data_IF_126444074591
#
_entry.id   IF_126444074591
#
_cell.length_a   1.000
_cell.length_b   1.000
_cell.length_c   1.000
_cell.angle_alpha   90.00
_cell.angle_beta   90.00
_cell.angle_gamma   90.00
#
_symmetry.space_group_name_H-M   'P 1'
#
loop_
_entity.id
_entity.type
_entity.pdbx_description
1 polymer ?
#
# COMPACT_ATOMS: atom_id res chain seq x y z
N UNK A 1 37.96 10.46 -37.54
CA UNK A 1 37.53 11.67 -37.54
C UNK A 1 37.64 12.24 -39.14
N UNK A 2 36.22 11.89 -39.58
CA UNK A 2 36.02 12.24 -40.93
C UNK A 2 35.48 13.74 -41.38
N UNK A 3 36.92 14.63 -41.86
CA UNK A 3 36.15 15.71 -42.03
C UNK A 3 34.79 16.14 -42.70
N UNK A 4 33.72 16.35 -41.81
CA UNK A 4 32.58 16.26 -42.45
C UNK A 4 32.30 18.45 -43.09
N UNK A 5 33.30 18.68 -44.13
CA UNK A 5 32.76 19.72 -45.10
C UNK A 5 31.50 19.88 -45.52
N UNK A 6 30.60 20.88 -45.07
CA UNK A 6 29.33 20.41 -45.43
C UNK A 6 29.05 21.56 -46.27
N UNK A 7 30.00 22.39 -47.14
CA UNK A 7 30.09 23.37 -48.25
C UNK A 7 30.68 22.35 -49.29
N UNK A 8 29.89 22.64 -50.53
CA UNK A 8 29.73 22.25 -51.81
C UNK A 8 30.76 22.99 -52.37
N UNK A 9 30.66 24.55 -52.18
CA UNK A 9 31.98 25.58 -52.84
C UNK A 9 33.27 25.21 -52.01
N UNK A 10 33.35 24.57 -51.17
CA UNK A 10 34.45 24.39 -50.19
C UNK A 10 35.12 23.10 -51.19
N UNK A 11 34.46 22.42 -51.46
CA UNK A 11 35.34 21.60 -51.80
C UNK A 11 35.06 21.23 -53.44
N UNK A 12 34.82 22.47 -54.35
CA UNK A 12 34.88 22.26 -55.82
C UNK A 12 36.36 23.43 -55.58
N UNK A 13 36.75 24.37 -54.64
CA UNK A 13 37.58 25.21 -54.39
C UNK A 13 39.12 24.00 -54.48
N UNK A 14 38.88 23.11 -53.75
CA UNK A 14 40.45 21.96 -53.90
C UNK A 14 40.59 21.37 -55.17
N UNK A 15 40.01 20.60 -55.64
CA UNK A 15 40.43 20.59 -57.59
C UNK A 15 40.24 21.56 -57.86
N UNK A 16 40.04 23.08 -58.30
CA UNK A 16 40.16 24.13 -58.88
C UNK A 16 41.95 24.63 -58.73
N UNK A 17 41.90 24.89 -57.43
CA UNK A 17 43.57 25.08 -56.72
C UNK A 17 44.77 24.04 -57.30
N UNK A 18 44.30 22.77 -57.44
CA UNK A 18 45.03 22.23 -57.38
C UNK A 18 45.48 21.73 -59.16
N UNK A 19 44.32 22.00 -59.87
CA UNK A 19 44.49 22.35 -61.18
C UNK A 19 45.12 23.84 -61.67
N UNK A 20 45.28 24.98 -61.11
CA UNK A 20 45.79 26.03 -61.58
C UNK A 20 47.01 25.80 -60.86
N UNK A 21 47.79 25.27 -59.89
CA UNK A 21 48.92 25.01 -59.73
C UNK A 21 49.86 24.21 -60.44
N UNK A 22 49.43 22.67 -60.99
CA UNK A 22 49.38 22.19 -62.40
C UNK A 22 49.48 22.73 -63.47
N UNK A 23 49.00 23.64 -64.07
CA UNK A 23 49.04 24.80 -65.00
C UNK A 23 50.34 25.78 -64.89
N UNK A 24 50.57 26.39 -63.68
CA UNK A 24 51.45 26.90 -63.07
C UNK A 24 52.99 26.05 -63.57
N UNK A 25 52.81 24.62 -63.17
CA UNK A 25 54.07 23.89 -62.87
C UNK A 25 54.10 23.78 -64.89
N UNK A 26 52.79 23.52 -65.32
CA UNK A 26 53.68 23.49 -66.89
C UNK A 26 54.15 24.30 -67.48
N UNK A 27 53.92 25.57 -67.55
CA UNK A 27 53.98 26.23 -67.42
C UNK A 27 56.12 26.88 -67.46
N UNK A 28 56.43 26.32 -66.01
CA UNK A 28 57.41 27.10 -65.44
C UNK A 28 58.68 25.37 -65.87
N UNK A 29 57.99 24.47 -65.74
CA UNK A 29 58.57 23.42 -66.38
C UNK A 29 58.33 23.16 -68.18
N UNK A 30 59.09 23.38 -68.72
CA UNK A 30 59.26 22.65 -70.47
C UNK A 30 59.41 20.95 -70.61
N UNK A 31 59.44 20.30 -69.21
CA UNK A 31 59.89 18.75 -69.01
C UNK A 31 58.58 17.56 -69.21
N UNK A 32 57.23 18.04 -68.96
CA UNK A 32 56.61 17.56 -69.17
C UNK A 32 55.89 17.16 -70.32
N UNK A 33 56.47 15.84 -70.17
CA UNK A 33 56.23 15.10 -71.87
C UNK A 33 54.50 15.00 -71.66
N UNK A 34 53.84 14.92 -72.94
CA UNK A 34 52.26 14.88 -72.79
C UNK A 34 51.73 13.31 -72.24
N UNK A 35 52.56 12.41 -72.07
CA UNK A 35 52.10 10.80 -71.61
C UNK A 35 52.56 11.33 -69.80
N UNK A 36 53.05 11.91 -69.11
CA UNK A 36 53.37 12.41 -67.90
C UNK A 36 52.29 13.16 -66.99
N UNK A 37 51.82 13.98 -68.18
CA UNK A 37 50.78 15.10 -67.67
C UNK A 37 49.25 14.33 -67.90
N UNK A 38 49.15 13.42 -68.08
CA UNK A 38 47.59 12.54 -68.54
C UNK A 38 47.93 11.63 -67.06
N UNK A 39 49.18 11.31 -67.42
CA UNK A 39 49.07 10.16 -65.78
C UNK A 39 48.65 11.26 -64.32
N UNK A 40 49.12 12.20 -64.22
CA UNK A 40 49.24 13.33 -63.29
C UNK A 40 47.79 13.40 -63.33
N UNK A 41 47.00 14.12 -64.55
CA UNK A 41 45.51 14.16 -64.24
C UNK A 41 44.05 13.18 -64.11
N UNK A 42 45.29 11.87 -64.38
CA UNK A 42 44.55 10.38 -63.55
C UNK A 42 44.59 10.38 -62.48
N UNK A 43 45.23 10.51 -62.08
CA UNK A 43 46.35 10.49 -60.46
C UNK A 43 45.55 11.24 -60.06
N UNK A 44 45.19 12.99 -59.69
CA UNK A 44 44.45 13.73 -59.55
C UNK A 44 42.89 13.69 -59.28
N UNK A 45 42.39 12.88 -60.66
CA UNK A 45 40.79 13.15 -60.60
C UNK A 45 40.66 11.73 -59.75
N UNK A 46 41.36 10.49 -59.75
CA UNK A 46 41.08 9.54 -58.51
C UNK A 46 41.07 9.79 -57.26
N UNK A 47 42.11 10.48 -56.94
CA UNK A 47 42.26 11.04 -55.61
C UNK A 47 40.92 11.57 -55.32
N UNK A 48 40.73 12.44 -55.90
CA UNK A 48 39.78 13.80 -55.48
C UNK A 48 38.11 12.86 -56.16
N UNK A 49 38.22 12.02 -56.70
CA UNK A 49 36.56 11.38 -57.36
C UNK A 49 36.18 10.16 -55.80
N UNK A 50 37.45 9.61 -55.87
CA UNK A 50 37.53 8.25 -54.62
C UNK A 50 37.06 9.68 -53.13
N UNK A 51 37.79 10.76 -52.69
CA UNK A 51 37.59 11.00 -51.60
C UNK A 51 36.10 12.08 -51.70
N UNK A 52 35.32 12.82 -52.73
CA UNK A 52 34.45 13.47 -52.57
C UNK A 52 33.38 13.09 -53.15
N UNK A 53 33.26 12.08 -53.28
CA UNK A 53 32.21 11.29 -54.56
C UNK A 53 31.77 12.04 -55.80
N UNK A 54 30.42 11.68 -56.54
CA UNK A 54 29.93 11.66 -57.91
C UNK A 54 30.20 12.49 -58.38
N UNK A 55 29.69 13.93 -57.75
CA UNK A 55 28.96 14.88 -58.25
C UNK A 55 30.64 15.67 -58.26
N UNK A 56 31.27 16.02 -57.10
CA UNK A 56 32.68 16.51 -57.75
C UNK A 56 33.63 15.68 -58.54
N UNK A 57 33.60 14.55 -58.24
CA UNK A 57 34.76 13.47 -59.42
C UNK A 57 33.93 14.23 -60.88
N UNK A 58 32.76 14.40 -61.22
CA UNK A 58 31.98 14.64 -62.74
C UNK A 58 32.54 16.70 -63.08
N UNK A 59 32.67 16.98 -61.98
CA UNK A 59 33.06 18.64 -61.85
C UNK A 59 35.06 18.39 -62.27
N UNK A 60 36.05 17.20 -61.27
CA UNK A 60 36.92 17.62 -61.65
C UNK A 60 37.48 16.51 -63.66
N UNK A 61 36.53 16.41 -63.86
CA UNK A 61 36.53 15.73 -64.62
C UNK A 61 36.36 16.82 -66.31
N UNK A 62 35.44 17.61 -65.75
CA UNK A 62 34.98 19.04 -66.68
C UNK A 62 36.36 19.81 -66.23
N UNK A 63 37.08 19.82 -65.25
CA UNK A 63 38.22 20.89 -64.86
C UNK A 63 39.54 20.23 -65.70
N UNK A 64 39.54 18.57 -65.94
CA UNK A 64 40.78 18.12 -66.76
C UNK A 64 40.76 18.63 -68.13
N UNK A 65 39.22 18.68 -68.51
CA UNK A 65 38.80 18.66 -69.90
C UNK A 65 39.49 20.20 -70.07
N UNK A 66 38.86 21.41 -69.36
CA UNK A 66 39.26 22.72 -69.61
C UNK A 66 40.84 22.89 -69.28
N UNK A 67 41.71 22.12 -68.74
CA UNK A 67 43.09 22.06 -68.00
C UNK A 67 43.72 21.71 -69.71
N UNK A 68 43.10 20.65 -70.70
CA UNK A 68 43.77 19.80 -71.55
C UNK A 68 43.74 20.54 -72.79
N UNK A 69 42.73 21.96 -72.78
CA UNK A 69 42.50 22.76 -74.02
C UNK A 69 43.22 24.27 -73.34
N UNK A 70 43.52 24.31 -72.30
CA UNK A 70 44.15 25.69 -72.25
C UNK A 70 45.94 25.23 -72.33
N UNK A 71 45.91 24.21 -71.81
CA UNK A 71 47.30 23.76 -72.26
C UNK A 71 47.68 23.70 -73.97
N UNK A 72 46.76 23.05 -74.13
CA UNK A 72 46.96 22.73 -75.63
C UNK A 72 47.03 23.96 -76.46
N UNK A 73 46.62 25.15 -76.06
CA UNK A 73 46.38 26.31 -76.69
C UNK A 73 47.95 27.08 -76.42
N UNK A 74 48.39 26.64 -75.08
CA UNK A 74 49.47 27.46 -74.47
C UNK A 74 50.97 26.76 -75.30
N UNK A 75 50.43 25.44 -75.77
CA UNK A 75 51.91 24.97 -76.51
C UNK A 75 51.63 24.96 -77.74
N UNK A 76 51.03 25.75 -78.65
CA UNK A 76 50.77 26.13 -80.13
C UNK A 76 50.28 24.66 -80.67
N UNK A 77 49.69 23.51 -79.98
CA UNK A 77 49.05 22.41 -80.90
C UNK A 77 47.79 22.60 -81.60
N UNK A 78 47.78 21.95 -82.45
CA UNK A 78 46.59 22.25 -83.34
C UNK A 78 45.34 21.42 -82.54
N UNK A 79 44.37 22.11 -82.05
CA UNK A 79 43.47 22.58 -81.30
C UNK A 79 42.31 21.09 -82.04
N UNK A 80 42.20 21.32 -83.40
CA UNK A 80 41.47 20.27 -84.15
C UNK A 80 41.93 18.81 -83.99
N UNK A 81 43.26 18.79 -83.86
CA UNK A 81 43.86 17.20 -83.28
C UNK A 81 42.92 16.85 -82.35
N UNK A 82 42.62 17.42 -81.25
CA UNK A 82 42.21 16.82 -80.23
C UNK A 82 40.51 16.37 -80.15
N UNK A 83 40.15 16.91 -81.50
CA UNK A 83 38.43 15.93 -81.59
C UNK A 83 38.54 15.10 -82.94
N UNK A 84 39.44 15.33 -83.59
CA UNK A 84 39.80 14.04 -84.90
C UNK A 84 40.77 12.94 -84.71
N UNK A 85 41.50 13.23 -83.85
CA UNK A 85 42.49 11.93 -83.35
C UNK A 85 42.03 10.87 -82.31
N UNK A 86 41.64 9.65 -82.78
CA UNK A 86 41.16 8.67 -81.76
C UNK A 86 41.92 8.46 -80.47
N UNK A 87 43.21 8.54 -80.08
CA UNK A 87 44.13 8.55 -79.45
C UNK A 87 43.06 9.11 -78.18
N UNK A 88 43.15 10.72 -78.30
CA UNK A 88 42.82 11.63 -76.97
C UNK A 88 41.28 11.13 -76.62
N UNK A 89 40.51 10.95 -77.84
CA UNK A 89 38.94 10.63 -77.90
C UNK A 89 39.17 9.11 -76.54
N UNK A 90 39.95 8.10 -76.93
CA UNK A 90 40.22 7.04 -76.22
C UNK A 90 40.64 7.43 -74.43
N UNK A 91 41.79 8.50 -74.06
CA UNK A 91 41.95 9.36 -72.89
C UNK A 91 40.97 9.89 -71.97
N UNK A 92 40.13 10.36 -72.87
CA UNK A 92 39.04 11.91 -72.47
C UNK A 92 38.03 10.56 -71.81
N UNK A 93 37.25 9.35 -72.48
CA UNK A 93 36.49 8.47 -72.12
C UNK A 93 37.05 7.41 -70.78
N UNK A 94 38.56 7.58 -71.13
CA UNK A 94 39.11 6.69 -69.87
C UNK A 94 39.06 7.75 -68.78
N UNK A 95 39.27 9.07 -68.15
CA UNK A 95 39.25 10.13 -67.71
C UNK A 95 37.69 9.97 -66.80
N UNK A 96 37.22 9.86 -67.76
CA UNK A 96 35.49 9.63 -67.20
C UNK A 96 34.85 8.52 -66.50
N UNK A 97 35.63 7.07 -67.58
CA UNK A 97 35.14 5.88 -66.39
C UNK A 97 35.87 5.83 -65.14
N UNK A 98 36.58 6.70 -65.39
CA UNK A 98 37.43 6.12 -63.55
C UNK A 98 37.05 6.71 -62.48
N UNK A 99 36.80 8.33 -63.11
CA UNK A 99 36.29 9.57 -62.38
C UNK A 99 34.30 8.95 -61.93
N UNK A 100 33.86 8.41 -62.81
CA UNK A 100 32.89 8.22 -62.49
C UNK A 100 32.57 6.47 -61.41
N UNK A 101 33.39 5.64 -61.99
CA UNK A 101 33.68 4.60 -60.92
C UNK A 101 34.08 4.81 -59.55
N UNK A 102 34.91 5.38 -59.65
CA UNK A 102 35.33 5.57 -58.19
C UNK A 102 34.85 6.89 -57.46
N UNK A 103 34.03 7.80 -58.03
CA UNK A 103 33.18 8.72 -57.61
C UNK A 103 31.86 7.90 -57.31
N UNK A 104 31.39 6.91 -58.00
CA UNK A 104 29.97 6.05 -57.67
C UNK A 104 30.36 5.05 -56.32
N UNK A 105 31.69 4.41 -56.47
CA UNK A 105 32.13 3.42 -55.12
C UNK A 105 32.29 4.56 -53.99
N UNK A 106 32.73 5.56 -54.11
CA UNK A 106 32.97 6.09 -52.57
C UNK A 106 31.62 6.95 -52.11
N UNK A 107 30.40 7.31 -53.13
CA UNK A 107 29.00 7.62 -52.40
C UNK A 107 28.51 6.61 -51.77
N UNK A 108 28.36 5.80 -52.82
CA UNK A 108 27.56 3.98 -52.01
C UNK A 108 28.20 3.88 -50.84
N UNK A 109 30.19 3.70 -50.63
CA UNK A 109 30.16 3.33 -49.26
C UNK A 109 29.58 4.44 -47.92
N UNK A 110 30.34 5.62 -48.59
CA UNK A 110 29.80 7.05 -47.47
C UNK A 110 28.26 6.56 -47.05
N UNK A 111 27.03 6.46 -47.55
CA UNK A 111 25.48 6.00 -47.88
C UNK A 111 25.51 4.85 -46.93
N UNK A 112 26.20 4.00 -47.03
CA UNK A 112 25.99 2.64 -46.56
C UNK A 112 26.80 2.78 -44.72
N UNK A 113 27.87 3.27 -44.95
CA UNK A 113 28.37 3.70 -43.81
C UNK A 113 27.25 4.79 -42.60
N UNK A 114 26.92 6.02 -43.58
CA UNK A 114 25.67 6.81 -42.79
C UNK A 114 24.87 5.36 -42.23
N UNK A 115 23.84 4.84 -42.79
CA UNK A 115 22.92 4.00 -42.71
C UNK A 115 23.04 3.35 -41.18
N UNK A 116 24.42 2.41 -41.35
CA UNK A 116 24.84 1.37 -40.43
C UNK A 116 24.84 2.20 -39.12
N UNK A 117 25.13 3.13 -39.31
CA UNK A 117 25.47 4.47 -37.93
C UNK A 117 23.85 4.81 -37.52
N UNK A 118 23.27 5.42 -38.32
CA UNK A 118 21.70 5.51 -38.16
C UNK A 118 20.83 4.30 -37.50
N UNK A 119 21.27 3.28 -37.68
CA UNK A 119 20.58 2.12 -37.19
C UNK A 119 21.23 1.51 -36.37
N UNK A 120 22.34 1.73 -36.05
CA UNK A 120 23.19 1.48 -34.58
C UNK A 120 22.64 2.21 -33.46
N UNK A 121 22.97 3.74 -34.04
CA UNK A 121 22.15 4.85 -32.67
C UNK A 121 20.47 4.83 -32.89
N UNK A 122 19.76 3.96 -33.68
CA UNK A 122 18.30 3.87 -33.11
C UNK A 122 18.43 2.79 -32.25
N UNK A 123 18.95 1.42 -32.69
CA UNK A 123 19.62 0.41 -31.95
C UNK A 123 19.60 0.58 -30.12
N UNK A 124 20.97 1.61 -30.07
CA UNK A 124 20.73 1.97 -29.09
C UNK A 124 20.07 2.75 -27.92
N UNK A 125 19.21 3.90 -28.82
CA UNK A 125 17.99 4.70 -28.58
C UNK A 125 17.10 3.14 -27.67
N UNK A 126 16.78 2.08 -28.56
CA UNK A 126 15.59 1.45 -28.24
C UNK A 126 16.19 0.40 -26.93
N UNK A 127 17.38 0.38 -27.13
CA UNK A 127 17.75 -0.54 -25.73
C UNK A 127 18.06 0.25 -24.66
N UNK A 128 18.19 1.47 -25.04
CA UNK A 128 18.00 2.48 -23.53
C UNK A 128 16.83 2.33 -22.84
N UNK A 129 15.66 2.65 -23.73
CA UNK A 129 14.19 2.63 -23.39
C UNK A 129 13.66 1.53 -23.02
N UNK A 130 14.03 0.26 -23.45
CA UNK A 130 13.89 -1.07 -23.45
C UNK A 130 14.72 -1.23 -21.66
N UNK A 131 15.62 -1.01 -21.34
CA UNK A 131 16.46 -0.77 -19.86
C UNK A 131 15.75 0.08 -19.12
N UNK A 132 15.09 1.27 -19.73
CA UNK A 132 14.16 2.17 -18.87
C UNK A 132 12.88 1.62 -18.16
N UNK A 133 11.86 0.94 -19.24
CA UNK A 133 10.53 0.29 -18.91
C UNK A 133 10.76 -1.00 -17.88
N UNK A 134 12.13 -1.85 -18.49
CA UNK A 134 12.49 -3.09 -17.62
C UNK A 134 12.68 -2.77 -15.90
N UNK A 135 13.00 -1.39 -15.95
CA UNK A 135 13.66 -1.00 -14.57
C UNK A 135 12.09 -0.24 -14.09
N UNK A 136 11.32 -0.20 -14.63
CA UNK A 136 10.17 0.43 -14.10
C UNK A 136 8.73 -0.49 -13.45
N UNK A 137 9.41 -1.86 -14.75
CA UNK A 137 8.45 -2.88 -14.32
C UNK A 137 8.74 -3.35 -13.11
N UNK A 138 10.20 -3.38 -12.70
CA UNK A 138 10.78 -4.41 -11.62
C UNK A 138 10.11 -3.19 -10.33
N UNK A 139 9.90 -1.89 -10.47
CA UNK A 139 9.57 -1.29 -9.14
C UNK A 139 8.25 -1.06 -8.97
N UNK A 140 7.44 -1.35 -10.02
CA UNK A 140 6.23 -1.75 -10.01
C UNK A 140 5.84 -3.30 -9.41
N UNK A 141 6.85 -3.92 -10.19
CA UNK A 141 6.31 -5.42 -9.18
C UNK A 141 6.97 -5.59 -7.60
N UNK A 142 7.65 -4.76 -7.26
CA UNK A 142 8.19 -4.72 -5.95
C UNK A 142 7.09 -3.86 -5.22
N UNK A 143 6.51 -3.09 -5.32
CA UNK A 143 5.40 -2.01 -5.14
C UNK A 143 4.59 -2.85 -5.03
N UNK A 144 3.60 -3.11 -6.17
CA UNK A 144 2.76 -4.35 -5.68
C UNK A 144 3.10 -5.56 -5.16
N UNK A 145 4.02 -6.34 -4.77
CA UNK A 145 4.87 -7.22 -3.89
C UNK A 145 4.25 -6.75 -2.74
N UNK A 146 4.88 -5.28 -1.93
CA UNK A 146 4.60 -4.89 -1.18
C UNK A 146 3.03 -4.57 -0.59
N UNK A 147 2.04 -3.87 -1.25
CA UNK A 147 0.92 -4.09 -1.11
C UNK A 147 -0.09 -5.18 -1.17
N UNK A 148 0.47 -6.41 -1.34
CA UNK A 148 -0.36 -8.04 -1.38
C UNK A 148 0.05 -8.39 0.06
N UNK A 149 1.51 -8.45 0.14
CA UNK A 149 1.86 -8.57 1.84
C UNK A 149 1.09 -7.90 2.76
N UNK A 150 1.08 -6.58 2.44
CA UNK A 150 0.23 -5.68 3.50
C UNK A 150 -1.30 -5.83 3.60
N UNK A 151 -1.90 -6.24 2.35
CA UNK A 151 -3.52 -6.48 2.87
C UNK A 151 -3.88 -7.55 2.72
N UNK A 152 -2.69 -8.45 2.49
CA UNK A 152 -3.00 -10.23 3.20
C UNK A 152 -2.90 -10.09 4.67
N UNK A 153 -1.93 -9.39 5.19
CA UNK A 153 -1.88 -9.44 6.49
C UNK A 153 -2.89 -8.29 7.32
N UNK A 154 -3.50 -7.32 6.77
CA UNK A 154 -4.68 -6.90 7.24
C UNK A 154 -6.21 -7.88 7.23
N UNK A 155 -6.01 -8.46 5.96
CA UNK A 155 -7.26 -9.03 5.79
C UNK A 155 -7.23 -10.56 6.80
N UNK A 156 -6.26 -10.77 6.92
CA UNK A 156 -5.97 -12.35 8.18
C UNK A 156 -6.57 -11.21 10.12
N UNK A 157 -5.53 -10.14 9.92
CA UNK A 157 -6.01 -9.40 10.95
C UNK A 157 -6.93 -9.12 11.24
N UNK A 158 -8.03 -8.87 10.50
CA UNK A 158 -9.85 -8.61 10.12
C UNK A 158 -10.20 -9.93 10.65
N UNK A 159 -10.17 -10.97 9.85
CA UNK A 159 -10.73 -12.14 9.90
C UNK A 159 -10.46 -12.87 11.74
N UNK A 160 -9.38 -12.41 11.96
CA UNK A 160 -9.03 -13.15 13.34
C UNK A 160 -9.84 -12.29 14.38
N UNK A 161 -9.73 -11.34 14.51
CA UNK A 161 -10.93 -10.09 14.86
C UNK A 161 -12.16 -10.62 14.92
N UNK A 162 -12.47 -11.23 13.58
CA UNK A 162 -14.25 -11.74 13.87
C UNK A 162 -14.37 -12.64 14.70
N UNK A 163 -13.22 -13.86 14.02
CA UNK A 163 -13.95 -14.79 14.71
C UNK A 163 -13.38 -15.29 16.14
N UNK A 164 -12.37 -13.78 16.77
CA UNK A 164 -12.58 -14.01 18.16
C UNK A 164 -13.61 -13.61 18.64
N UNK A 165 -14.16 -12.86 18.10
CA UNK A 165 -15.41 -12.12 18.41
C UNK A 165 -17.30 -13.31 18.33
N UNK A 166 -16.81 -13.89 17.94
CA UNK A 166 -18.14 -15.06 16.86
C UNK A 166 -18.26 -15.99 18.12
N UNK A 167 -18.91 -15.95 18.93
CA UNK A 167 -19.25 -16.59 20.10
C UNK A 167 -21.09 -16.90 20.40
N UNK A 168 -21.17 -17.81 21.17
CA UNK A 168 -22.70 -17.69 21.33
C UNK A 168 -23.07 -17.15 22.78
N UNK A 169 -22.40 -17.00 23.44
CA UNK A 169 -22.99 -16.33 24.51
C UNK A 169 -22.02 -14.51 24.64
N UNK A 170 -22.83 -13.65 25.64
CA UNK A 170 -22.33 -12.43 25.19
C UNK A 170 -21.48 -11.97 26.29
N UNK A 171 -21.00 -12.49 27.13
CA UNK A 171 -19.97 -12.16 28.24
C UNK A 171 -18.85 -12.76 27.63
N UNK A 172 -18.50 -13.90 27.14
CA UNK A 172 -17.59 -14.22 26.34
C UNK A 172 -17.23 -12.90 25.28
N UNK A 173 -17.78 -13.17 24.36
CA UNK A 173 -17.77 -11.27 23.73
C UNK A 173 -17.11 -10.56 23.85
N UNK A 174 -17.58 -9.58 24.93
CA UNK A 174 -17.15 -8.84 25.40
C UNK A 174 -15.61 -9.01 26.17
N UNK A 175 -15.49 -10.27 26.92
CA UNK A 175 -14.02 -10.52 27.02
C UNK A 175 -13.06 -10.84 26.14
N UNK A 176 -12.87 -11.95 24.86
CA UNK A 176 -12.54 -12.08 23.63
C UNK A 176 -12.41 -10.32 23.21
N UNK A 177 -13.74 -9.44 22.64
CA UNK A 177 -13.28 -8.16 22.40
C UNK A 177 -12.02 -7.55 23.49
N UNK A 178 -12.03 -7.35 24.64
CA UNK A 178 -11.01 -6.67 25.03
C UNK A 178 -9.60 -7.78 25.01
N UNK A 179 -9.31 -8.45 24.77
CA UNK A 179 -8.40 -9.50 24.42
C UNK A 179 -7.98 -8.87 23.12
N UNK A 180 -8.73 -8.84 22.45
CA UNK A 180 -8.84 -8.25 20.72
C UNK A 180 -8.29 -6.63 20.67
N UNK A 181 -9.04 -5.70 21.64
CA UNK A 181 -8.21 -4.16 21.63
C UNK A 181 -7.33 -4.52 22.32
N UNK A 182 -6.69 -4.92 23.09
CA UNK A 182 -5.31 -5.33 23.63
C UNK A 182 -4.10 -5.62 22.77
N UNK A 183 -4.53 -7.11 21.91
CA UNK A 183 -3.55 -7.51 20.92
C UNK A 183 -3.30 -6.98 19.81
N UNK A 184 -4.26 -6.10 19.09
CA UNK A 184 -4.14 -5.57 18.11
C UNK A 184 -4.12 -4.09 17.86
N UNK A 185 -4.79 -3.30 18.99
CA UNK A 185 -4.76 -2.21 18.87
C UNK A 185 -3.61 -2.01 19.92
N UNK A 186 -3.29 -2.23 20.82
CA UNK A 186 -2.34 -2.49 22.17
C UNK A 186 -2.47 -1.18 22.85
N UNK A 187 -3.90 -1.49 23.25
CA UNK A 187 -4.62 -0.04 24.34
C UNK A 187 -4.22 -0.87 25.72
N UNK A 188 -3.77 0.28 26.58
CA UNK A 188 -3.40 -0.29 27.97
C UNK A 188 -4.95 -0.04 28.71
N UNK A 189 -5.45 0.87 28.37
CA UNK A 189 -6.42 1.35 29.00
C UNK A 189 -7.80 1.23 28.44
N UNK A 190 -8.83 -0.14 28.46
CA UNK A 190 -10.07 0.08 27.66
C UNK A 190 -11.18 0.12 28.73
N UNK A 191 -11.95 0.49 28.16
CA UNK A 191 -13.24 0.17 29.16
C UNK A 191 -14.49 0.27 27.64
N UNK A 192 -15.17 -0.90 28.25
CA UNK A 192 -16.75 -1.05 27.51
C UNK A 192 -17.54 -1.01 28.64
N UNK A 193 -18.67 0.11 28.48
CA UNK A 193 -19.92 0.86 29.03
C UNK A 193 -20.75 0.41 28.52
N UNK A 194 -21.62 0.24 29.21
CA UNK A 194 -23.58 0.00 28.58
C UNK A 194 -24.04 1.59 28.68
N UNK A 195 -24.91 1.58 27.37
CA UNK A 195 -25.40 2.98 27.54
C UNK A 195 -26.39 2.62 27.96
N UNK A 196 -27.03 3.51 28.86
CA UNK A 196 -28.56 3.46 29.89
C UNK A 196 -29.64 3.58 28.80
N UNK A 197 -30.82 3.75 29.15
CA UNK A 197 -32.03 3.41 28.10
C UNK A 197 -32.38 5.07 27.33
N UNK A 198 -31.90 5.98 28.70
CA UNK A 198 -32.52 7.34 28.51
C UNK A 198 -30.99 7.99 27.95
N UNK A 199 -30.31 7.05 27.00
CA UNK A 199 -28.75 7.91 26.59
C UNK A 199 -27.81 8.94 27.34
N UNK A 200 -28.09 9.03 29.04
CA UNK A 200 -27.83 10.09 29.67
C UNK A 200 -26.55 9.46 30.77
N UNK A 201 -26.81 8.50 30.93
CA UNK A 201 -25.33 7.56 31.62
C UNK A 201 -24.83 6.52 30.64
N UNK A 202 -23.42 6.28 30.65
CA UNK A 202 -22.89 5.33 30.82
C UNK A 202 -22.69 4.67 31.74
N UNK A 203 -22.91 2.95 32.07
CA UNK A 203 -21.75 2.28 33.33
C UNK A 203 -21.15 1.60 32.52
N UNK A 204 -19.81 1.34 33.17
CA UNK A 204 -19.08 0.37 33.24
C UNK A 204 -19.54 -0.99 32.92
N UNK A 205 -19.44 -1.93 32.03
CA UNK A 205 -19.58 -3.03 32.11
C UNK A 205 -18.63 -3.74 32.35
N UNK A 206 -17.65 -3.85 31.63
CA UNK A 206 -16.04 -4.22 31.72
C UNK A 206 -14.49 -3.44 31.27
N UNK A 207 -13.98 -3.66 32.66
CA UNK A 207 -12.61 -2.65 31.92
C UNK A 207 -11.43 -3.48 31.85
N UNK A 208 -9.97 -3.38 31.48
CA UNK A 208 -8.95 -3.60 31.57
C UNK A 208 -8.14 -2.54 31.54
N UNK A 209 -7.05 -2.45 32.80
CA UNK A 209 -6.13 -1.51 33.21
C UNK A 209 -4.85 -1.88 33.30
N UNK A 210 -4.02 -1.40 33.12
CA UNK A 210 -2.21 -1.36 33.81
C UNK A 210 -2.06 0.05 34.30
N UNK A 211 -2.04 0.21 35.40
CA UNK A 211 -1.48 1.61 36.38
C UNK A 211 -2.72 2.24 37.10
N UNK A 212 -1.90 3.10 37.89
CA UNK A 212 -3.39 3.58 39.27
C UNK A 212 -4.10 4.75 39.09
N UNK A 213 -4.47 4.90 37.41
CA UNK A 213 -5.78 5.76 37.13
C UNK A 213 -6.68 5.01 36.84
N UNK A 214 -7.94 4.37 37.54
CA UNK A 214 -8.82 4.18 36.92
C UNK A 214 -10.17 4.98 35.91
N UNK A 215 -10.06 4.10 35.25
CA UNK A 215 -11.21 4.67 34.27
C UNK A 215 -12.59 4.45 35.56
N UNK A 216 -13.81 5.89 35.39
CA UNK A 216 -14.35 6.07 35.97
C UNK A 216 -15.93 4.82 36.14
N UNK A 217 -16.13 4.51 37.00
CA UNK A 217 -16.98 3.30 37.08
C UNK A 217 -18.66 4.07 36.42
N UNK A 218 -19.19 5.18 36.41
CA UNK A 218 -20.15 5.48 35.88
C UNK A 218 -19.89 7.33 35.03
N UNK A 219 -20.09 7.61 33.51
CA UNK A 219 -20.05 8.90 33.29
C UNK A 219 -21.55 9.16 32.83
N UNK A 220 -21.95 10.21 33.13
CA UNK A 220 -22.84 11.97 32.71
C UNK A 220 -22.30 12.02 31.42
N UNK A 221 -23.32 11.63 30.47
CA UNK A 221 -23.57 12.35 29.16
C UNK A 221 -22.82 13.73 29.27
N UNK A 222 -23.63 14.47 29.66
CA UNK A 222 -23.35 15.98 30.08
C UNK A 222 -22.28 16.57 30.34
N UNK A 223 -21.57 16.04 31.03
CA UNK A 223 -20.33 16.11 31.65
C UNK A 223 -19.33 15.27 31.44
N UNK A 224 -19.56 14.58 29.73
CA UNK A 224 -18.46 13.51 29.56
C UNK A 224 -17.92 14.99 28.60
N UNK A 225 -16.45 14.36 27.77
CA UNK A 225 -15.38 14.58 26.80
C UNK A 225 -16.49 14.98 25.55
N UNK A 226 -15.46 15.71 24.97
CA UNK A 226 -16.26 15.88 23.49
C UNK A 226 -16.74 14.69 22.68
N UNK A 227 -15.42 13.87 22.81
CA UNK A 227 -15.03 12.46 21.66
C UNK A 227 -16.08 12.11 22.06
N UNK A 228 -16.95 11.60 23.60
CA UNK A 228 -17.82 10.59 23.87
C UNK A 228 -19.04 11.61 23.03
N UNK A 229 -19.52 12.68 23.25
CA UNK A 229 -20.52 13.30 23.09
C UNK A 229 -20.98 12.70 21.69
N UNK A 230 -19.36 13.12 20.78
CA UNK A 230 -19.49 13.16 19.17
C UNK A 230 -19.32 11.87 18.71
N UNK A 231 -18.97 10.75 19.10
CA UNK A 231 -18.86 9.81 19.38
C UNK A 231 -20.50 8.70 19.18
N UNK A 232 -21.59 9.32 20.74
CA UNK A 232 -22.57 9.32 20.40
C UNK A 232 -24.06 9.33 19.66
N UNK A 233 -23.47 10.95 19.17
CA UNK A 233 -24.19 12.32 18.42
C UNK A 233 -23.89 11.48 17.02
N UNK A 234 -22.85 11.25 16.37
CA UNK A 234 -22.88 10.24 15.10
C UNK A 234 -22.44 9.33 14.97
N UNK A 235 -22.73 8.02 15.56
CA UNK A 235 -22.49 7.14 15.65
C UNK A 235 -21.15 6.34 15.16
N UNK A 236 -20.54 6.80 15.34
CA UNK A 236 -19.36 6.58 14.64
C UNK A 236 -18.05 6.92 15.39
N UNK A 237 -16.80 6.17 15.65
CA UNK A 237 -15.89 6.29 16.09
C UNK A 237 -14.85 7.95 16.01
N UNK A 238 -14.42 8.14 17.33
CA UNK A 238 -13.86 9.74 17.34
C UNK A 238 -12.28 9.11 17.81
N UNK A 239 -10.98 10.14 17.62
CA UNK A 239 -10.35 10.84 18.31
C UNK A 239 -10.33 11.67 19.01
N UNK A 240 -10.05 11.83 20.37
CA UNK A 240 -9.45 13.30 21.27
C UNK A 240 -8.60 14.80 20.28
N UNK A 241 -9.54 15.70 20.50
CA UNK A 241 -9.36 16.89 19.54
C UNK A 241 -8.61 18.00 21.06
N UNK A 242 -7.81 18.45 20.70
CA UNK A 242 -7.73 19.86 21.09
C UNK A 242 -8.29 20.80 21.82
N UNK A 243 -9.79 20.73 21.72
CA UNK A 243 -11.03 21.20 22.72
C UNK A 243 -11.51 20.30 23.78
N UNK A 244 -10.71 18.89 24.02
CA UNK A 244 -11.48 18.03 24.91
C UNK A 244 -10.26 18.29 26.09
N UNK A 245 -10.80 17.50 27.42
CA UNK A 245 -9.60 17.96 28.81
C UNK A 245 -8.64 17.20 28.66
N UNK A 246 -7.83 17.41 29.23
CA UNK A 246 -6.27 16.24 29.22
C UNK A 246 -6.63 15.06 29.68
N UNK A 247 -7.96 14.94 30.49
CA UNK A 247 -7.30 13.60 30.82
C UNK A 247 -9.02 12.79 30.01
N UNK A 248 -9.12 13.40 28.42
CA UNK A 248 -10.59 12.62 27.84
C UNK A 248 -9.66 11.40 27.22
N UNK A 249 -10.29 10.44 27.19
CA UNK A 249 -9.59 9.17 26.49
C UNK A 249 -9.22 9.78 25.16
N UNK A 250 -8.46 8.81 24.77
CA UNK A 250 -7.56 9.62 23.01
C UNK A 250 -8.98 9.15 21.82
N UNK A 251 -9.18 7.98 21.81
CA UNK A 251 -10.33 7.14 21.15
C UNK A 251 -11.73 6.40 21.33
N UNK A 252 -12.61 6.61 21.18
CA UNK A 252 -13.68 6.24 21.35
C UNK A 252 -14.71 5.88 20.04
N UNK A 253 -15.39 4.60 20.52
CA UNK A 253 -16.25 3.96 19.62
C UNK A 253 -17.18 3.21 19.90
N UNK A 254 -18.92 4.07 19.23
CA UNK A 254 -19.88 3.24 19.75
C UNK A 254 -19.93 2.06 19.19
N UNK A 255 -20.69 1.05 19.64
CA UNK A 255 -21.17 -0.27 19.03
C UNK A 255 -22.53 -0.36 19.34
N UNK A 256 -23.39 -0.66 17.72
CA UNK A 256 -24.93 -0.31 17.63
C UNK A 256 -25.16 -1.69 17.41
N UNK A 257 -26.45 -1.63 18.02
CA UNK A 257 -27.36 -3.10 17.68
C UNK A 257 -28.65 -2.17 17.09
N UNK A 258 -28.78 -2.64 15.64
CA UNK A 258 -30.34 -2.12 14.95
C UNK A 258 -29.88 -0.97 14.95
N UNK A 259 -28.72 -0.02 14.45
CA UNK A 259 -28.54 1.12 14.52
C UNK A 259 -28.76 2.23 15.48
N UNK A 260 -28.80 1.05 17.11
CA UNK A 260 -29.02 2.02 18.59
C UNK A 260 -27.73 1.45 19.06
N UNK A 261 -27.06 2.65 19.71
CA UNK A 261 -25.83 2.65 20.43
C UNK A 261 -26.10 1.95 21.54
N UNK A 262 -25.70 0.84 22.05
CA UNK A 262 -25.67 -0.15 23.62
C UNK A 262 -24.71 -0.36 24.12
N UNK A 263 -23.49 0.08 23.40
CA UNK A 263 -22.42 0.15 24.58
C UNK A 263 -21.17 1.48 23.62
N UNK A 264 -20.36 1.72 24.64
CA UNK A 264 -19.51 2.03 23.71
C UNK A 264 -18.16 1.91 24.60
N UNK A 265 -17.18 1.87 23.50
CA UNK A 265 -15.88 1.15 24.27
C UNK A 265 -14.78 2.62 24.16
N UNK A 266 -14.16 2.91 25.27
CA UNK A 266 -13.00 3.72 25.13
C UNK A 266 -11.81 2.97 25.12
N UNK A 267 -10.84 3.26 24.30
CA UNK A 267 -9.71 3.34 24.31
C UNK A 267 -8.56 4.55 24.85
N UNK A 268 -7.28 4.20 25.67
CA UNK A 268 -6.97 5.12 26.16
C UNK A 268 -5.51 4.79 26.51
N UNK A 269 -4.33 5.27 26.02
CA UNK A 269 -3.19 5.01 26.22
C UNK A 269 -2.51 4.13 25.14
N UNK A 270 -2.52 4.28 23.93
CA UNK A 270 -2.66 3.71 22.90
C UNK A 270 -1.13 4.04 22.62
N UNK A 271 0.02 3.01 21.83
CA UNK A 271 0.71 3.88 21.48
C UNK A 271 0.95 4.29 20.55
N UNK A 272 1.97 5.43 20.35
CA UNK A 272 1.55 6.32 19.17
C UNK A 272 1.98 5.38 17.71
N UNK A 273 2.78 4.89 17.27
CA UNK A 273 3.19 3.53 16.41
C UNK A 273 1.71 3.67 15.79
N UNK A 274 0.93 3.16 16.74
CA UNK A 274 -0.88 2.30 16.53
C UNK A 274 -1.55 3.59 16.41
N UNK A 275 -1.42 4.69 16.06
CA UNK A 275 -2.16 5.22 15.76
C UNK A 275 -2.03 6.13 14.53
N UNK A 276 -2.92 5.17 13.55
CA UNK A 276 -2.66 5.43 12.18
C UNK A 276 -4.05 5.33 11.67
N UNK A 277 -4.60 5.96 10.67
CA UNK A 277 -5.54 6.00 9.63
C UNK A 277 -6.10 4.45 9.59
N UNK A 278 -5.33 3.70 8.56
CA UNK A 278 -5.57 2.04 8.77
C UNK A 278 -6.12 1.50 10.40
N UNK A 279 -5.28 1.97 11.38
CA UNK A 279 -6.10 1.29 12.82
C UNK A 279 -7.36 1.66 12.76
N UNK A 280 -7.32 2.77 13.00
CA UNK A 280 -8.83 3.71 12.96
C UNK A 280 -9.71 3.08 11.98
N UNK A 281 -9.37 2.79 10.66
CA UNK A 281 -10.29 1.78 9.81
C UNK A 281 -10.78 0.43 10.37
N UNK A 282 -9.58 -0.25 11.03
CA UNK A 282 -9.55 -1.36 11.86
C UNK A 282 -10.44 -1.46 12.89
N UNK A 283 -10.71 -0.63 13.71
CA UNK A 283 -11.50 -0.09 14.74
C UNK A 283 -12.78 0.32 14.48
N UNK A 284 -13.25 0.95 13.26
CA UNK A 284 -14.70 0.86 12.62
C UNK A 284 -14.64 -0.41 12.29
N UNK A 285 -14.52 -1.73 11.51
CA UNK A 285 -14.55 -2.65 11.49
C UNK A 285 -14.91 -3.72 12.84
N UNK A 286 -14.31 -3.53 13.35
CA UNK A 286 -14.28 -3.94 14.82
C UNK A 286 -15.59 -3.85 15.19
N UNK A 287 -15.60 -2.43 15.95
CA UNK A 287 -17.30 -1.79 16.30
C UNK A 287 -17.97 -2.99 15.89
N UNK A 288 -18.38 -2.20 14.46
CA UNK A 288 -19.38 -2.91 13.26
C UNK A 288 -19.54 -4.47 13.47
N UNK A 289 -18.38 -5.72 14.11
CA UNK A 289 -18.74 -7.06 14.31
C UNK A 289 -19.09 -7.24 15.52
N UNK A 290 -18.41 -6.27 16.70
CA UNK A 290 -18.50 -6.54 17.85
C UNK A 290 -20.31 -6.20 18.56
N UNK A 291 -20.74 -5.08 17.46
CA UNK A 291 -21.95 -4.99 17.43
C UNK A 291 -22.79 -5.98 17.20
N UNK A 292 -22.54 -6.94 15.88
CA UNK A 292 -23.11 -7.91 15.25
C UNK A 292 -23.68 -8.97 16.27
N UNK A 293 -22.21 -9.55 16.57
CA UNK A 293 -21.89 -10.42 17.28
C UNK A 293 -22.56 -10.37 18.89
N UNK A 294 -22.41 -9.61 19.35
CA UNK A 294 -23.00 -9.10 20.43
C UNK A 294 -24.23 -9.74 20.38
N UNK A 295 -24.82 -8.77 19.19
CA UNK A 295 -26.44 -8.63 19.39
C UNK A 295 -26.83 -10.24 19.13
N UNK A 296 -26.12 -10.90 18.38
CA UNK A 296 -26.49 -11.94 18.05
C UNK A 296 -26.58 -12.88 19.08
N UNK A 297 -25.59 -12.77 20.29
CA UNK A 297 -24.89 -13.66 21.38
C UNK A 297 -26.32 -13.20 22.07
N UNK A 298 -26.53 -12.23 22.19
CA UNK A 298 -27.63 -11.57 23.44
C UNK A 298 -29.11 -12.21 22.73
N UNK A 299 -29.37 -12.01 21.60
CA UNK A 299 -30.78 -12.79 21.20
C UNK A 299 -30.76 -14.18 21.60
N UNK A 300 -29.36 -14.93 21.20
CA UNK A 300 -29.66 -16.49 21.14
C UNK A 300 -29.39 -16.62 22.47
N UNK A 301 -29.02 -15.95 23.48
CA UNK A 301 -28.72 -16.35 25.08
C UNK A 301 -30.11 -15.89 25.78
N UNK A 302 -31.11 -14.82 25.28
CA UNK A 302 -32.57 -14.63 26.06
C UNK A 302 -33.19 -15.46 25.52
N UNK A 303 -33.40 -16.18 24.15
CA UNK A 303 -34.19 -17.24 23.34
C UNK A 303 -33.96 -18.42 24.27
N UNK A 304 -33.32 -18.90 24.69
CA UNK A 304 -32.54 -20.07 25.23
C UNK A 304 -32.79 -20.14 27.09
N UNK A 305 -32.91 -18.57 27.23
CA UNK A 305 -33.18 -18.88 29.24
C UNK A 305 -34.16 -19.50 29.58
N UNK A 306 -35.52 -20.76 29.15
CA UNK A 306 -36.24 -21.16 29.46
C UNK A 306 -35.84 -22.38 29.86
N UNK A 307 -35.18 -23.04 28.61
CA UNK A 307 -34.05 -24.19 28.85
C UNK A 307 -33.33 -24.29 29.97
N UNK A 308 -32.52 -23.21 30.44
CA UNK A 308 -31.57 -23.33 31.19
C UNK A 308 -32.19 -22.59 32.76
N UNK A 309 -32.97 -22.53 32.88
CA UNK A 309 -33.82 -22.33 34.59
C UNK A 309 -34.57 -23.26 34.69
N UNK A 310 -34.40 -23.09 35.80
CA UNK A 310 -36.17 -23.85 36.93
C UNK A 310 -37.38 -22.86 36.51
N UNK A 311 -38.51 -23.78 36.23
CA UNK A 311 -39.81 -23.06 35.63
C UNK A 311 -40.44 -22.06 36.53
N UNK A 312 -40.66 -20.94 35.73
CA UNK A 312 -41.02 -19.66 36.24
C UNK A 312 -40.29 -18.71 37.33
N UNK A 313 -38.91 -19.27 37.48
CA UNK A 313 -37.98 -18.80 38.27
C UNK A 313 -37.02 -18.40 37.27
N UNK A 314 -35.67 -16.98 37.60
CA UNK A 314 -34.45 -16.91 36.70
C UNK A 314 -33.74 -17.60 37.83
N UNK A 315 -33.64 -18.95 38.34
CA UNK A 315 -32.81 -19.97 38.92
C UNK A 315 -32.16 -20.71 38.41
N UNK A 316 -30.68 -20.49 37.76
CA UNK A 316 -30.19 -21.63 37.08
C UNK A 316 -29.86 -22.83 37.58
N UNK A 317 -30.06 -23.81 36.52
CA UNK A 317 -29.74 -25.32 36.45
C UNK A 317 -28.16 -25.43 36.94
N UNK A 318 -27.83 -26.98 37.52
CA UNK A 318 -26.10 -26.58 38.40
C UNK A 318 -25.63 -26.54 37.25
N UNK A 319 -25.43 -27.25 36.42
CA UNK A 319 -24.61 -27.17 35.30
C UNK A 319 -24.82 -26.04 34.62
N UNK A 320 -25.34 -24.99 34.29
CA UNK A 320 -25.57 -23.88 33.92
C UNK A 320 -24.50 -22.88 34.56
N UNK A 321 -24.68 -23.22 36.03
CA UNK A 321 -24.38 -22.21 37.26
C UNK A 321 -23.21 -22.27 36.97
N UNK A 322 -22.33 -23.80 36.90
CA UNK A 322 -21.05 -24.16 37.19
C UNK A 322 -20.19 -23.42 35.89
N UNK A 323 -21.02 -23.13 34.53
CA UNK A 323 -20.36 -22.89 32.98
C UNK A 323 -20.28 -21.69 33.34
N UNK A 324 -20.97 -20.63 34.07
CA UNK A 324 -20.91 -19.37 34.18
C UNK A 324 -19.62 -19.16 35.38
N UNK A 325 -19.92 -19.61 36.64
CA UNK A 325 -18.67 -19.81 37.21
C UNK A 325 -17.63 -19.89 36.53
N UNK A 326 -17.31 -20.83 35.71
CA UNK A 326 -15.97 -20.72 34.83
C UNK A 326 -15.93 -19.98 33.78
N UNK A 327 -16.82 -19.07 33.33
CA UNK A 327 -16.23 -17.95 32.65
C UNK A 327 -15.95 -17.08 33.62
N UNK A 328 -16.74 -16.45 34.62
CA UNK A 328 -15.73 -15.69 35.91
C UNK A 328 -14.52 -15.54 35.93
N UNK A 329 -14.63 -17.27 36.52
CA UNK A 329 -12.96 -17.64 36.98
C UNK A 329 -11.80 -17.30 36.14
N UNK A 330 -11.86 -17.61 34.82
CA UNK A 330 -11.38 -17.62 33.49
C UNK A 330 -10.83 -15.88 33.20
N UNK A 331 -12.14 -15.25 33.34
CA UNK A 331 -12.20 -13.54 33.63
C UNK A 331 -11.36 -12.99 34.49
N UNK A 332 -11.47 -13.37 35.91
CA UNK A 332 -10.44 -13.05 37.03
C UNK A 332 -8.79 -13.24 36.45
N UNK A 333 -8.90 -14.28 35.77
CA UNK A 333 -7.38 -15.05 35.68
C UNK A 333 -7.11 -13.70 34.68
N UNK A 334 -7.52 -13.62 33.45
CA UNK A 334 -7.04 -13.19 32.43
C UNK A 334 -7.34 -11.75 32.46
N UNK A 335 -8.28 -10.84 33.36
CA UNK A 335 -8.40 -9.54 33.54
C UNK A 335 -8.27 -9.22 34.65
N UNK A 336 -7.97 -9.95 35.79
CA UNK A 336 -8.06 -9.44 36.84
C UNK A 336 -9.66 -8.97 37.33
N UNK A 337 -10.20 -9.10 36.76
CA UNK A 337 -11.83 -8.67 37.17
C UNK A 337 -12.60 -9.48 38.51
N UNK A 338 -12.52 -8.93 39.41
CA UNK A 338 -13.11 -9.24 41.03
C UNK A 338 -14.55 -10.13 40.53
N UNK A 339 -14.53 -11.14 41.40
CA UNK A 339 -16.02 -12.09 41.22
C UNK A 339 -15.78 -12.51 43.05
N UNK A 340 -17.05 -12.69 43.49
CA UNK A 340 -17.35 -13.36 44.85
C UNK A 340 -18.48 -14.54 44.72
N UNK A 341 -18.13 -15.35 45.31
CA UNK A 341 -18.98 -16.69 45.29
C UNK A 341 -19.65 -16.88 46.72
N UNK A 342 -20.89 -17.26 46.78
CA UNK A 342 -20.94 -17.80 48.05
C UNK A 342 -22.02 -19.41 47.97
N UNK A 343 -22.64 -19.94 49.10
CA UNK A 343 -23.65 -20.97 48.80
C UNK A 343 -24.48 -21.19 50.59
N UNK A 344 -25.48 -21.15 50.05
CA UNK A 344 -26.72 -21.44 51.66
C UNK A 344 -27.37 -22.78 51.13
N UNK A 345 -27.70 -23.61 52.20
CA UNK A 345 -28.33 -24.93 51.90
C UNK A 345 -30.28 -24.52 52.35
N UNK A 346 -30.91 -24.70 51.18
CA UNK A 346 -32.54 -24.59 51.21
C UNK A 346 -32.74 -25.50 51.18
N UNK A 347 -34.33 -25.71 51.03
CA UNK A 347 -35.02 -26.85 50.59
C UNK A 347 -35.68 -26.86 49.65
N UNK A 348 -35.96 -27.56 48.69
CA UNK A 348 -36.39 -27.60 47.03
C UNK A 348 -37.98 -26.52 47.42
N UNK A 349 -38.72 -26.46 48.49
CA UNK A 349 -40.43 -26.22 48.07
C UNK A 349 -40.43 -24.88 48.15
N UNK A 350 -39.17 -24.17 48.28
CA UNK A 350 -39.18 -23.45 48.70
C UNK A 350 -38.35 -22.02 47.64
N UNK A 351 -38.56 -22.79 46.28
CA UNK A 351 -37.39 -21.80 44.93
C UNK A 351 -38.22 -20.63 44.24
N UNK A 352 -39.66 -20.66 44.43
CA UNK A 352 -39.90 -19.77 43.63
C UNK A 352 -40.36 -18.15 44.71
N UNK A 353 -40.29 -18.74 46.11
CA UNK A 353 -40.30 -17.74 46.66
C UNK A 353 -38.82 -16.94 47.79
N UNK A 354 -37.79 -18.04 46.91
CA UNK A 354 -36.26 -17.34 47.10
C UNK A 354 -35.97 -16.75 45.73
N UNK A 355 -36.50 -17.33 44.88
CA UNK A 355 -36.50 -16.24 43.15
C UNK A 355 -36.71 -14.77 43.59
N UNK A 356 -38.06 -14.77 43.84
CA UNK A 356 -38.54 -13.59 44.36
C UNK A 356 -37.68 -12.35 45.56
N UNK A 357 -37.41 -13.20 46.76
CA UNK A 357 -36.09 -12.61 47.55
C UNK A 357 -35.06 -12.08 46.84
N UNK A 358 -34.40 -12.71 46.03
CA UNK A 358 -33.39 -12.91 45.32
C UNK A 358 -33.34 -11.50 44.32
N UNK A 359 -34.21 -11.54 43.58
CA UNK A 359 -34.71 -10.46 42.58
C UNK A 359 -35.06 -9.44 43.37
N UNK A 360 -35.02 -9.24 44.73
CA UNK A 360 -35.24 -7.52 45.49
C UNK A 360 -34.12 -7.09 46.05
N UNK A 361 -33.11 -8.05 46.25
CA UNK A 361 -31.89 -7.82 47.04
C UNK A 361 -31.15 -7.75 45.99
N UNK A 362 -30.64 -8.54 45.05
CA UNK A 362 -29.42 -8.81 44.20
C UNK A 362 -29.70 -7.76 42.73
N UNK A 363 -28.65 -7.35 42.14
CA UNK A 363 -28.47 -6.93 40.74
C UNK A 363 -28.98 -7.63 39.57
N UNK A 364 -29.28 -6.79 38.76
CA UNK A 364 -29.94 -7.92 37.50
C UNK A 364 -28.33 -8.37 36.60
N UNK A 365 -27.49 -8.30 36.94
CA UNK A 365 -25.98 -8.51 36.74
C UNK A 365 -26.01 -10.02 37.42
N UNK A 366 -26.38 -9.72 38.67
CA UNK A 366 -25.93 -11.03 39.61
C UNK A 366 -26.74 -12.54 39.51
N UNK A 367 -25.68 -13.15 39.68
CA UNK A 367 -26.45 -14.84 38.96
C UNK A 367 -26.81 -15.96 40.11
N UNK A 368 -27.75 -16.53 40.18
CA UNK A 368 -28.32 -17.37 40.95
C UNK A 368 -28.43 -19.06 40.18
N UNK A 369 -28.24 -20.15 40.83
CA UNK A 369 -28.27 -21.21 40.34
C UNK A 369 -28.73 -22.27 41.61
N UNK A 370 -29.06 -22.97 41.69
CA UNK A 370 -29.67 -24.51 42.47
C UNK A 370 -28.62 -25.83 41.99
N UNK A 371 -28.33 -26.48 43.01
CA UNK A 371 -28.43 -27.77 43.03
C UNK A 371 -29.23 -28.76 43.59
N UNK A 372 -29.98 -29.25 42.86
CA UNK A 372 -31.08 -30.15 43.37
C UNK A 372 -30.62 -31.42 44.42
N UNK A 373 -29.28 -32.30 43.87
CA UNK A 373 -28.60 -32.86 44.32
C UNK A 373 -27.75 -32.61 46.04
N UNK A 374 -27.88 -31.39 46.32
CA UNK A 374 -27.22 -30.72 46.69
C UNK A 374 -27.67 -30.07 48.25
N UNK A 375 -29.19 -29.66 47.51
CA UNK A 375 -29.98 -28.75 48.03
C UNK A 375 -29.61 -27.50 48.30
N UNK A 376 -29.10 -26.94 47.56
CA UNK A 376 -28.11 -25.99 47.84
C UNK A 376 -28.26 -24.85 46.84
N UNK A 377 -28.88 -23.28 46.93
CA UNK A 377 -28.65 -22.54 46.19
C UNK A 377 -27.19 -21.34 46.17
N UNK A 378 -26.96 -21.56 45.23
CA UNK A 378 -25.55 -21.06 44.72
C UNK A 378 -25.64 -19.43 43.97
N UNK A 379 -25.12 -18.68 44.74
CA UNK A 379 -24.52 -17.21 44.31
C UNK A 379 -23.73 -16.90 43.82
N UNK A 380 -23.54 -15.92 42.68
CA UNK A 380 -22.16 -15.70 42.20
C UNK A 380 -22.31 -14.03 41.86
N UNK A 381 -21.70 -12.93 42.34
CA UNK A 381 -21.43 -11.93 42.38
C UNK A 381 -20.42 -11.48 41.20
N UNK A 382 -20.70 -11.13 40.29
CA UNK A 382 -19.63 -10.55 39.22
C UNK A 382 -19.18 -8.86 39.56
N UNK A 383 -18.06 -8.77 39.10
CA UNK A 383 -17.54 -7.40 39.63
C UNK A 383 -17.30 -7.23 41.36
N UNK A 384 -17.56 -7.93 42.06
CA UNK A 384 -17.35 -8.07 44.08
C UNK A 384 -16.23 -8.35 44.50
N UNK A 385 -16.23 -7.11 44.93
CA UNK A 385 -13.67 -7.87 45.85
C UNK A 385 -14.97 -8.73 47.05
N UNK A 386 -14.36 -9.60 47.54
CA UNK A 386 -14.35 -10.33 48.65
C UNK A 386 -14.89 -9.81 49.91
N UNK A 387 -14.27 -8.59 50.24
CA UNK A 387 -14.41 -7.50 50.99
C UNK A 387 -15.69 -7.12 51.29
N UNK A 388 -16.34 -7.32 50.57
CA UNK A 388 -17.78 -6.78 50.51
C UNK A 388 -18.82 -7.87 50.40
N UNK A 389 -18.51 -9.38 50.17
CA UNK A 389 -19.18 -10.49 50.61
C UNK A 389 -19.87 -10.77 51.76
N UNK A 390 -19.23 -10.33 52.97
CA UNK A 390 -19.77 -10.83 54.25
C UNK A 390 -21.17 -10.00 54.50
N UNK A 391 -21.36 -8.39 54.23
CA UNK A 391 -22.40 -7.57 54.25
C UNK A 391 -23.37 -7.59 53.08
N UNK A 392 -23.24 -8.72 51.76
CA UNK A 392 -24.05 -8.84 51.21
C UNK A 392 -25.01 -10.27 51.46
N UNK A 393 -23.96 -11.15 52.15
CA UNK A 393 -24.52 -11.98 51.88
C UNK A 393 -25.64 -12.28 53.98
N UNK A 394 -24.96 -11.24 54.70
CA UNK A 394 -25.86 -10.90 55.47
C UNK A 394 -27.24 -10.07 55.16
N UNK A 395 -26.88 -9.47 54.28
CA UNK A 395 -28.07 -8.86 54.00
C UNK A 395 -29.16 -10.08 53.50
N UNK A 396 -28.84 -10.97 52.76
CA UNK A 396 -29.89 -11.77 52.14
C UNK A 396 -30.20 -12.99 53.30
N UNK A 397 -29.04 -13.06 54.21
CA UNK A 397 -29.37 -14.43 55.38
C UNK A 397 -30.89 -13.59 56.12
N UNK A 398 -30.37 -12.91 56.57
CA UNK A 398 -31.42 -12.02 56.95
C UNK A 398 -32.62 -12.09 56.39
N UNK A 399 -33.24 -11.59 54.99
CA UNK A 399 -34.19 -11.63 54.15
C UNK A 399 -35.02 -13.17 54.09
N UNK A 400 -33.94 -13.77 54.14
CA UNK A 400 -34.25 -15.09 54.14
C UNK A 400 -34.77 -15.52 55.26
N UNK A 401 -34.71 -15.72 56.62
CA UNK A 401 -34.92 -15.97 57.40
C UNK A 401 -36.01 -14.81 57.96
N UNK A 402 -36.05 -13.36 57.59
CA UNK A 402 -37.48 -12.82 58.43
C UNK A 402 -38.84 -13.30 57.36
N UNK A 403 -38.77 -14.58 56.42
CA UNK A 403 -39.41 -15.07 55.65
C UNK A 403 -39.80 -16.49 56.19
N UNK A 404 -38.95 -16.92 57.21
CA UNK A 404 -39.40 -18.77 57.24
C UNK A 404 -38.39 -19.42 56.83
N UNK A 405 -37.38 -19.21 56.37
CA UNK A 405 -36.18 -20.10 55.94
C UNK A 405 -35.21 -20.66 56.44
N UNK A 406 -34.99 -21.36 57.23
CA UNK A 406 -34.38 -22.37 58.09
C UNK A 406 -32.76 -22.86 57.35
N UNK A 407 -31.91 -22.29 58.10
CA UNK A 407 -30.38 -22.81 56.83
C UNK A 407 -30.08 -24.18 57.76
#
# INVERSE_FOLDING_TARGET
MHYRQSNLLQKMIEPTILFIALFFLSILTDFLTPTYEYFLLLFITLIISSRYGISIALFTFLEAMIYIFISGIYKEDDILLYFYSLDYWINWIFLLVISLCCGLMSTAQKERYEDVHMINNELKAENKELKYVVKQLDETRITLRSRVLESNNHLSKMYHMFKALNHTHPEIVLDEGINVLKMYFGAKKIGIYHVDNNKQSLRIKLRAETGKNTLPQSIFVKNASLVIKNALAHNRPFFRTEEDFQDAPLLVGPVLFQDDVQYVIILDEIEFSKVTSEQFELFTWYLRWMGDRLQNASNLWLSSQEDRTFPKTSIYYEDEFEHLLKIEKKRYETLSYPYSYFEFTVPQDSLEMINSILKDHLRDIDIFGYSTTKQKVMILLPGTEEKFLLPVQTRIQNALSSKGVVF
#
